data_IF_951967368289
#
_entry.id   IF_951967368289
#
_cell.length_a   1.000
_cell.length_b   1.000
_cell.length_c   1.000
_cell.angle_alpha   90.00
_cell.angle_beta   90.00
_cell.angle_gamma   90.00
#
_symmetry.space_group_name_H-M   'P 1'
#
loop_
_entity.id
_entity.type
_entity.pdbx_description
1 polymer ?
#
# COMPACT_ATOMS: atom_id res chain seq x y z
N UNK A 1 -18.07 -10.55 11.14
CA UNK A 1 -17.79 -10.07 9.60
C UNK A 1 -18.36 -10.88 8.55
N UNK A 2 -18.87 -10.56 7.47
CA UNK A 2 -18.83 -11.30 5.87
C UNK A 2 -17.97 -10.80 5.13
N UNK A 3 -17.59 -11.57 4.55
CA UNK A 3 -16.14 -10.89 3.68
C UNK A 3 -17.46 -10.73 2.46
N UNK A 4 -16.72 -9.56 1.07
CA UNK A 4 -17.38 -9.26 -0.15
C UNK A 4 -16.22 -8.94 -0.52
N UNK A 5 -15.69 -9.17 -2.00
CA UNK A 5 -14.53 -9.12 -2.67
C UNK A 5 -15.13 -8.51 -4.03
N UNK A 6 -14.43 -7.90 -4.06
CA UNK A 6 -14.31 -6.56 -5.31
C UNK A 6 -13.36 -6.66 -6.15
N UNK A 7 -13.56 -6.26 -7.62
CA UNK A 7 -12.31 -6.61 -8.55
C UNK A 7 -11.40 -5.75 -8.65
N UNK A 8 -11.44 -4.24 -8.17
CA UNK A 8 -10.58 -2.99 -7.85
C UNK A 8 -10.37 -2.25 -6.57
N UNK A 9 -10.11 -1.43 -6.29
CA UNK A 9 -9.56 -1.15 -5.06
C UNK A 9 -11.22 0.14 -4.86
N UNK A 10 -11.49 0.82 -6.12
CA UNK A 10 -12.47 1.86 -6.28
C UNK A 10 -13.43 1.41 -5.78
N UNK A 11 -13.84 0.35 -6.12
CA UNK A 11 -15.19 -0.38 -5.71
C UNK A 11 -15.83 -0.73 -4.46
N UNK A 12 -14.32 -1.04 -3.92
CA UNK A 12 -14.62 -1.39 -2.43
C UNK A 12 -15.02 -0.27 -1.40
N UNK A 13 -14.19 1.31 -2.25
CA UNK A 13 -14.73 2.53 -1.82
C UNK A 13 -16.51 3.12 -2.06
N UNK A 14 -16.50 2.31 -3.16
CA UNK A 14 -17.87 2.90 -3.46
C UNK A 14 -18.81 2.24 -2.66
N UNK A 15 -18.30 0.67 -2.15
CA UNK A 15 -19.31 -0.17 -1.40
C UNK A 15 -19.73 0.02 -0.07
N UNK A 16 -18.83 0.80 0.57
CA UNK A 16 -18.94 1.71 1.45
C UNK A 16 -19.60 2.87 1.76
N UNK A 17 -19.35 3.91 0.83
CA UNK A 17 -20.25 5.18 0.17
C UNK A 17 -21.60 4.77 0.17
N UNK A 18 -22.06 3.98 -0.77
CA UNK A 18 -23.44 3.24 -1.09
C UNK A 18 -24.11 2.43 -0.28
N UNK A 19 -23.22 2.35 0.92
CA UNK A 19 -24.15 1.39 2.35
C UNK A 19 -24.42 -0.33 1.68
N UNK A 20 -23.86 -0.80 0.95
CA UNK A 20 -23.51 -2.20 0.29
C UNK A 20 -22.61 -2.44 1.61
N UNK A 21 -21.46 -2.31 1.90
CA UNK A 21 -20.64 -2.69 3.06
C UNK A 21 -20.29 -1.92 4.44
N UNK A 22 -20.74 -2.48 5.57
CA UNK A 22 -20.26 -1.41 6.65
C UNK A 22 -19.05 -0.31 6.73
N UNK A 23 -17.50 -1.11 6.39
CA UNK A 23 -16.33 -1.11 6.45
C UNK A 23 -15.88 -1.74 5.51
N UNK A 24 -14.35 -1.05 4.94
CA UNK A 24 -13.27 -1.55 3.93
C UNK A 24 -11.90 -1.88 4.81
N UNK A 25 -11.66 -2.42 4.94
CA UNK A 25 -10.28 -3.26 5.40
C UNK A 25 -9.27 -3.63 4.10
N UNK A 26 -8.55 -2.20 3.82
CA UNK A 26 -7.42 -2.17 2.97
C UNK A 26 -5.77 -1.39 3.20
N UNK A 27 -4.93 -1.19 2.44
CA UNK A 27 -3.88 -0.41 2.73
C UNK A 27 -3.46 0.79 2.88
N UNK A 28 -3.51 0.90 4.14
CA UNK A 28 -3.13 2.49 4.75
C UNK A 28 -2.83 3.71 3.78
N UNK A 29 -1.89 3.14 3.49
CA UNK A 29 -1.28 4.60 2.42
C UNK A 29 -2.19 4.81 1.43
N UNK A 30 -3.14 3.40 0.59
CA UNK A 30 -3.64 3.86 -0.24
C UNK A 30 -5.32 4.33 0.10
N UNK A 31 -5.82 4.27 1.58
CA UNK A 31 -6.93 5.06 1.93
C UNK A 31 -6.15 6.09 2.58
N UNK A 32 -5.34 6.93 3.12
CA UNK A 32 -5.07 7.96 3.75
C UNK A 32 -5.53 8.97 2.88
N UNK A 33 -5.23 9.28 1.57
CA UNK A 33 -5.40 10.46 0.83
C UNK A 33 -7.13 10.77 -0.11
N UNK A 34 -7.70 9.03 0.39
CA UNK A 34 -9.12 8.90 0.29
C UNK A 34 -9.79 9.31 1.28
N UNK A 35 -9.69 9.42 2.59
CA UNK A 35 -10.46 9.95 3.90
C UNK A 35 -10.25 11.43 3.86
N UNK A 36 -8.80 11.82 3.52
CA UNK A 36 -8.65 13.49 3.71
C UNK A 36 -9.42 13.68 2.59
N UNK A 37 -9.85 13.27 1.02
CA UNK A 37 -10.39 14.14 0.11
C UNK A 37 -12.02 13.84 0.21
N UNK A 38 -12.26 13.12 1.28
CA UNK A 38 -13.56 12.47 1.56
C UNK A 38 -14.85 13.85 2.15
N UNK A 39 -14.03 14.83 2.78
CA UNK A 39 -14.25 16.08 3.76
C UNK A 39 -15.15 15.48 4.79
N UNK A 40 -14.65 14.68 5.36
CA UNK A 40 -15.26 13.89 6.35
C UNK A 40 -16.49 12.83 6.48
N UNK A 41 -16.99 12.73 5.21
CA UNK A 41 -17.94 11.35 4.70
C UNK A 41 -17.25 9.87 4.79
N UNK A 42 -16.08 10.28 5.26
CA UNK A 42 -14.83 8.53 5.63
C UNK A 42 -14.06 8.97 6.54
N UNK A 43 -14.12 7.90 7.40
CA UNK A 43 -12.82 8.11 8.34
C UNK A 43 -12.56 6.94 9.00
N UNK A 44 -11.09 6.30 9.89
CA UNK A 44 -10.70 5.31 10.14
C UNK A 44 -11.36 5.10 11.42
N UNK A 45 -10.94 3.89 11.64
CA UNK A 45 -12.20 2.95 12.70
C UNK A 45 -11.40 1.48 12.58
N UNK A 46 -11.19 1.69 14.54
CA UNK A 46 -10.24 0.85 14.80
C UNK A 46 -8.83 1.04 14.82
N UNK A 47 -7.86 -0.33 15.24
CA UNK A 47 -6.62 0.06 15.47
C UNK A 47 -5.79 -0.84 14.18
N UNK A 48 -4.48 -0.07 14.02
CA UNK A 48 -4.05 -0.64 12.43
C UNK A 48 -3.78 -2.12 12.69
N UNK A 49 -3.57 -3.16 11.64
CA UNK A 49 -3.49 -3.97 11.42
C UNK A 49 -2.33 -4.60 10.56
N UNK A 50 -1.13 -4.62 10.85
CA UNK A 50 0.08 -5.28 10.56
C UNK A 50 -0.20 -6.37 9.76
N UNK A 51 0.10 -6.58 8.36
CA UNK A 51 -0.47 -7.42 7.31
C UNK A 51 1.27 -7.69 6.41
N UNK A 52 1.79 -8.78 6.29
CA UNK A 52 2.65 -8.87 5.42
C UNK A 52 3.95 -8.50 5.81
N UNK A 53 4.88 -8.42 5.28
CA UNK A 53 6.65 -7.85 5.12
C UNK A 53 6.78 -7.26 4.29
N UNK A 54 6.10 -6.21 3.83
CA UNK A 54 6.56 -5.37 3.09
C UNK A 54 5.88 -5.78 1.49
N UNK A 55 5.86 -4.50 0.36
CA UNK A 55 5.63 -4.58 -0.68
C UNK A 55 7.34 -5.56 -1.63
N UNK A 56 7.21 -6.05 -2.57
CA UNK A 56 8.12 -6.41 -3.34
C UNK A 56 7.51 -6.81 -4.93
N UNK A 57 8.50 -6.96 -5.96
CA UNK A 57 8.50 -7.05 -6.98
C UNK A 57 8.06 -8.67 -7.25
N UNK A 58 6.96 -8.92 -7.99
CA UNK A 58 6.66 -10.60 -8.33
C UNK A 58 7.25 -11.11 -9.93
N UNK A 59 8.43 -12.22 -9.66
CA UNK A 59 8.96 -12.26 -11.14
C UNK A 59 7.89 -14.00 -11.68
N UNK A 60 8.64 -14.49 -12.43
CA UNK A 60 8.34 -16.11 -12.76
C UNK A 60 9.56 -16.77 -11.88
N UNK A 61 9.02 -18.01 -11.63
CA UNK A 61 10.37 -18.34 -10.55
C UNK A 61 11.43 -19.02 -11.36
N UNK A 62 11.63 -19.15 -12.75
CA UNK A 62 12.32 -19.61 -13.25
C UNK A 62 13.21 -18.45 -13.60
N UNK A 63 12.91 -16.96 -13.91
CA UNK A 63 13.51 -15.98 -13.86
C UNK A 63 14.79 -15.68 -12.73
N UNK A 64 15.35 -16.43 -12.16
CA UNK A 64 16.24 -16.09 -11.44
C UNK A 64 17.57 -15.22 -11.18
N UNK A 65 17.74 -14.75 -12.91
CA UNK A 65 19.29 -13.85 -13.02
C UNK A 65 18.25 -12.51 -13.41
N UNK A 66 17.21 -12.47 -13.44
CA UNK A 66 16.02 -11.09 -13.51
C UNK A 66 15.79 -11.07 -12.13
N UNK A 67 15.44 -12.04 -11.42
CA UNK A 67 15.21 -11.33 -9.91
C UNK A 67 16.39 -10.68 -9.20
N UNK A 68 17.92 -11.32 -9.38
CA UNK A 68 19.11 -11.09 -8.60
C UNK A 68 19.57 -10.25 -9.08
N UNK A 69 19.16 -9.29 -10.38
CA UNK A 69 19.56 -8.11 -11.37
C UNK A 69 18.38 -7.10 -10.30
N UNK A 70 17.28 -7.01 -10.11
CA UNK A 70 16.49 -6.47 -9.25
C UNK A 70 17.41 -5.85 -7.82
N UNK A 71 17.20 -7.46 -7.63
CA UNK A 71 17.80 -7.39 -5.86
C UNK A 71 19.14 -6.58 -5.60
N UNK A 72 19.87 -6.54 -6.46
CA UNK A 72 21.02 -5.76 -6.23
C UNK A 72 20.56 -4.40 -6.74
N UNK A 73 19.92 -4.03 -7.46
CA UNK A 73 19.78 -2.64 -7.73
C UNK A 73 19.16 -2.08 -6.82
N UNK A 74 17.91 -2.63 -6.23
CA UNK A 74 17.11 -2.12 -5.41
C UNK A 74 17.87 -2.34 -4.12
N UNK A 75 18.96 -3.00 -3.50
CA UNK A 75 19.95 -2.88 -2.58
C UNK A 75 20.68 -1.75 -2.33
N UNK A 76 21.17 -1.77 -3.83
CA UNK A 76 21.84 0.12 -3.97
C UNK A 76 21.17 0.80 -3.90
N UNK A 77 20.49 0.93 -4.05
CA UNK A 77 19.01 2.51 -4.00
C UNK A 77 18.68 2.68 -2.35
N UNK A 78 18.63 1.37 -1.74
CA UNK A 78 18.74 1.73 -0.40
C UNK A 78 19.72 1.73 0.62
N UNK A 79 21.23 1.66 -0.02
CA UNK A 79 22.46 1.91 0.46
C UNK A 79 22.54 3.45 0.18
N UNK A 80 22.31 3.75 -1.14
CA UNK A 80 22.92 5.09 -1.12
C UNK A 80 21.26 6.44 -0.73
N UNK A 81 20.23 5.74 -0.38
CA UNK A 81 19.33 7.00 0.35
C UNK A 81 18.21 7.11 -1.12
N UNK A 82 18.67 6.88 -2.42
CA UNK A 82 17.61 7.08 -3.48
C UNK A 82 16.11 6.73 -3.54
N UNK A 83 16.26 5.57 -2.74
CA UNK A 83 14.98 5.05 -2.49
C UNK A 83 14.21 5.69 -1.38
N UNK A 84 14.40 5.88 -0.34
CA UNK A 84 14.23 6.73 0.72
C UNK A 84 13.30 8.23 0.24
N UNK A 85 14.33 8.75 -0.85
CA UNK A 85 14.13 9.92 -1.64
C UNK A 85 12.35 9.64 -2.33
N UNK A 86 12.52 8.89 -2.99
CA UNK A 86 11.39 8.87 -3.36
C UNK A 86 10.40 7.97 -2.60
N UNK A 87 10.55 7.40 -1.88
CA UNK A 87 9.34 7.12 -0.88
C UNK A 87 8.82 8.61 -0.05
N UNK A 88 9.28 9.24 0.31
CA UNK A 88 8.93 10.60 1.17
C UNK A 88 8.47 11.10 0.01
N UNK A 89 8.77 11.51 -1.31
CA UNK A 89 8.10 11.49 -2.17
C UNK A 89 6.76 11.81 -2.29
N UNK A 90 6.44 9.87 -2.54
CA UNK A 90 5.15 9.80 -2.70
C UNK A 90 3.91 9.25 -1.68
N UNK A 91 4.85 9.27 -0.48
CA UNK A 91 3.97 8.38 0.78
C UNK A 91 4.15 9.50 2.10
N UNK A 92 4.90 10.81 1.90
CA UNK A 92 5.60 11.83 3.02
C UNK A 92 6.32 11.74 3.59
N UNK A 93 7.05 12.46 4.47
CA UNK A 93 7.97 12.33 5.49
C UNK A 93 8.18 11.95 6.17
N UNK A 94 6.98 11.26 6.56
CA UNK A 94 6.93 10.38 8.14
C UNK A 94 6.86 8.45 7.44
N UNK A 95 6.74 8.68 6.25
CA UNK A 95 6.58 7.24 5.51
C UNK A 95 8.16 6.37 6.14
N UNK A 96 7.73 4.79 6.49
CA UNK A 96 9.01 4.31 6.91
C UNK A 96 10.32 4.06 6.00
N UNK A 97 11.58 4.53 6.13
CA UNK A 97 12.31 4.47 5.49
C UNK A 97 13.79 2.64 5.51
N UNK A 98 14.39 3.12 4.32
CA UNK A 98 15.16 1.90 5.15
C UNK A 98 16.79 2.64 5.72
N UNK A 99 17.54 2.11 6.67
CA UNK A 99 18.72 2.75 6.95
C UNK A 99 19.98 2.10 6.43
#
# INVERSE_FOLDING_TARGET
>A
ATLVEFANPEETIAAVRNGEADAVLADLDFLVPIVEASNGELMFVGEPVPLGGGIGMGLRQSDTELRDTFDAVIGEMKADGTLNTMLKKWFGDDTQTFE
#
